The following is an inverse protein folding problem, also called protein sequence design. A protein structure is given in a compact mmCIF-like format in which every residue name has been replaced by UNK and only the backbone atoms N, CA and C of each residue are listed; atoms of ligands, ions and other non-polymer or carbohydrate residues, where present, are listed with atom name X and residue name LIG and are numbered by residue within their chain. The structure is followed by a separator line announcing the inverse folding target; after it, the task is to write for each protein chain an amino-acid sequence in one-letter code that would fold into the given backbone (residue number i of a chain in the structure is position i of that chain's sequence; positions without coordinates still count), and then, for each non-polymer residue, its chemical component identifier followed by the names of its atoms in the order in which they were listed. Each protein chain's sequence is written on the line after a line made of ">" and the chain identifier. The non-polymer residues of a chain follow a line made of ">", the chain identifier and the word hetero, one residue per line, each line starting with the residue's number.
data_IF_572318509821
#
_entry.id   IF_572318509821
#
_cell.length_a   1.000
_cell.length_b   1.000
_cell.length_c   1.000
_cell.angle_alpha   90.00
_cell.angle_beta   90.00
_cell.angle_gamma   90.00
#
_symmetry.space_group_name_H-M   'P 1'
#
loop_
_entity.id
_entity.type
_entity.pdbx_description
1 polymer ?
#
# COMPACT_ATOMS: atom_id res chain seq x y z
N UNK A 1 34.42 26.92 -17.85
CA UNK A 1 33.18 28.03 -17.88
C UNK A 1 31.94 27.60 -18.15
N UNK A 2 31.86 26.86 -18.74
CA UNK A 2 30.18 26.55 -19.54
C UNK A 2 29.62 25.41 -18.49
N UNK A 3 30.07 24.63 -17.46
CA UNK A 3 29.29 23.88 -16.79
C UNK A 3 28.33 24.88 -15.55
N UNK A 4 29.01 25.76 -15.31
CA UNK A 4 28.11 26.82 -14.55
C UNK A 4 27.02 27.42 -15.20
N UNK A 5 27.14 27.25 -16.19
CA UNK A 5 26.03 28.33 -17.09
C UNK A 5 24.77 27.30 -17.48
N UNK A 6 25.43 25.78 -17.54
CA UNK A 6 24.54 24.24 -17.50
C UNK A 6 24.16 24.37 -16.32
N UNK A 7 24.30 24.66 -15.15
CA UNK A 7 23.75 24.40 -14.06
C UNK A 7 22.59 25.31 -14.01
N UNK A 8 23.00 26.67 -14.07
CA UNK A 8 22.63 27.56 -13.87
C UNK A 8 20.83 27.59 -14.71
N UNK A 9 21.01 27.24 -15.99
CA UNK A 9 20.20 26.48 -16.81
C UNK A 9 19.40 25.56 -16.49
N UNK A 10 20.02 24.50 -15.83
CA UNK A 10 18.87 23.89 -15.65
C UNK A 10 18.15 24.20 -14.43
N UNK A 11 18.55 25.08 -12.92
CA UNK A 11 17.57 25.43 -12.34
C UNK A 11 16.51 26.00 -12.98
N UNK A 12 16.95 27.32 -13.83
CA UNK A 12 16.18 27.75 -14.30
C UNK A 12 14.56 27.37 -14.89
N UNK A 13 15.06 26.36 -15.69
CA UNK A 13 14.08 25.47 -16.37
C UNK A 13 13.03 24.20 -15.02
N UNK A 14 14.19 23.79 -14.36
CA UNK A 14 13.59 23.33 -13.20
C UNK A 14 12.73 24.55 -12.15
N UNK A 15 12.63 25.71 -11.82
CA UNK A 15 11.96 26.60 -11.62
C UNK A 15 10.75 27.23 -12.63
N UNK A 16 11.07 27.29 -13.80
CA UNK A 16 9.96 27.31 -14.79
C UNK A 16 8.71 26.23 -14.34
N UNK A 17 9.17 25.23 -14.81
CA UNK A 17 8.71 23.71 -14.66
C UNK A 17 7.61 23.83 -13.25
N UNK A 18 8.06 24.47 -12.15
CA UNK A 18 7.49 24.46 -10.91
C UNK A 18 6.45 25.38 -10.34
N UNK A 19 6.78 26.57 -11.18
CA UNK A 19 6.34 27.62 -11.86
C UNK A 19 4.83 27.71 -12.32
N UNK A 20 4.68 26.48 -13.40
CA UNK A 20 4.02 26.40 -13.87
C UNK A 20 2.80 25.24 -13.89
N UNK A 21 3.51 24.30 -12.72
CA UNK A 21 2.26 23.39 -12.14
C UNK A 21 1.99 24.40 -10.95
N UNK A 22 2.39 25.27 -10.01
CA UNK A 22 1.64 26.25 -9.24
C UNK A 22 0.88 27.22 -9.55
N UNK A 23 1.17 27.75 -11.13
CA UNK A 23 -0.15 28.77 -11.04
C UNK A 23 -1.09 27.93 -11.43
N UNK A 24 -1.56 26.43 -11.21
CA UNK A 24 -2.49 25.87 -11.54
C UNK A 24 -3.31 25.23 -10.09
N UNK A 25 -2.32 25.66 -9.12
CA UNK A 25 -3.21 25.29 -7.47
C UNK A 25 -2.78 26.11 -6.60
N UNK A 26 -2.31 27.25 -6.60
CA UNK A 26 -2.53 28.32 -5.34
C UNK A 26 -2.60 29.70 -5.47
N UNK A 27 -4.06 30.29 -5.32
CA UNK A 27 -4.71 31.40 -4.49
C UNK A 27 -4.17 31.57 -3.67
N UNK A 28 -2.96 32.71 -3.45
CA UNK A 28 -2.74 32.89 -1.81
C UNK A 28 -1.52 32.27 -0.92
N UNK A 29 -0.83 32.80 -1.45
CA UNK A 29 0.41 33.15 0.01
C UNK A 29 2.01 32.76 -0.57
N UNK A 30 2.38 32.65 -1.78
CA UNK A 30 3.74 32.45 -2.28
C UNK A 30 4.31 33.88 -3.00
N UNK A 31 3.68 34.66 -3.10
CA UNK A 31 4.31 35.86 -3.84
C UNK A 31 5.43 36.30 -2.72
N UNK A 32 5.89 35.82 -1.83
CA UNK A 32 6.23 37.13 -0.76
C UNK A 32 7.97 35.77 -0.76
N UNK A 33 8.40 35.12 -1.64
CA UNK A 33 9.69 33.87 -1.87
C UNK A 33 10.89 34.51 -2.50
N UNK A 34 9.89 35.77 -3.65
CA UNK A 34 10.97 35.86 -5.09
C UNK A 34 11.08 37.86 -4.99
N UNK A 35 11.37 38.18 -4.24
CA UNK A 35 11.88 39.25 -3.89
C UNK A 35 13.06 39.76 -1.98
N UNK A 36 14.15 39.16 -2.43
CA UNK A 36 15.03 39.17 -1.41
C UNK A 36 16.28 39.11 -1.98
N UNK A 37 16.34 40.10 -3.04
CA UNK A 37 17.76 40.41 -3.26
C UNK A 37 18.30 41.15 -1.88
N UNK A 38 19.92 41.02 -2.06
CA UNK A 38 20.63 42.07 -1.23
C UNK A 38 20.30 42.20 0.27
N UNK A 39 20.61 41.08 1.18
CA UNK A 39 20.44 41.21 2.78
C UNK A 39 21.17 39.66 3.80
N UNK A 40 22.64 39.97 3.47
CA UNK A 40 23.05 38.79 4.50
C UNK A 40 23.18 37.12 3.96
N UNK A 41 24.51 36.54 3.10
CA UNK A 41 23.99 35.08 2.62
C UNK A 41 24.11 34.02 3.96
N UNK A 42 24.71 34.75 5.14
CA UNK A 42 24.53 33.26 6.18
C UNK A 42 23.16 33.46 6.70
N UNK A 43 22.22 34.10 6.72
CA UNK A 43 20.73 34.01 7.61
C UNK A 43 19.64 33.56 5.95
N UNK A 44 20.06 33.88 4.62
CA UNK A 44 19.72 33.18 3.44
C UNK A 44 19.69 31.32 3.55
N UNK A 45 21.00 31.00 3.58
CA UNK A 45 21.55 29.37 4.22
C UNK A 45 20.79 28.67 4.75
N UNK A 46 20.99 29.50 6.22
CA UNK A 46 19.96 28.75 7.25
C UNK A 46 18.15 29.21 6.78
N UNK A 47 18.08 30.11 6.38
CA UNK A 47 15.95 29.86 5.76
C UNK A 47 15.92 28.85 4.84
N UNK A 48 16.64 28.69 3.87
CA UNK A 48 17.03 27.70 2.94
C UNK A 48 16.85 26.69 3.03
N UNK A 49 17.72 26.33 4.27
CA UNK A 49 17.95 24.60 4.86
C UNK A 49 16.67 24.34 6.08
N UNK A 50 16.17 25.78 6.52
CA UNK A 50 14.57 24.93 7.53
C UNK A 50 13.46 25.31 6.62
N UNK A 51 13.54 25.70 5.46
CA UNK A 51 12.97 25.08 4.02
C UNK A 51 12.72 24.33 3.64
N UNK A 52 13.93 23.75 3.34
CA UNK A 52 13.77 22.36 2.78
C UNK A 52 14.03 21.60 3.52
N UNK A 53 14.28 21.64 4.60
CA UNK A 53 13.51 21.02 6.34
C UNK A 53 12.04 20.78 6.15
N UNK A 54 11.16 21.63 6.00
CA UNK A 54 9.74 21.73 6.37
C UNK A 54 9.31 21.08 4.82
N UNK A 55 9.82 21.34 3.58
CA UNK A 55 9.49 20.69 2.49
C UNK A 55 9.62 19.09 2.43
N UNK A 56 10.52 18.64 3.12
CA UNK A 56 10.95 17.13 3.55
C UNK A 56 10.26 16.85 4.60
N UNK A 57 9.75 17.51 5.41
CA UNK A 57 8.68 17.22 6.43
C UNK A 57 7.52 16.93 5.98
N UNK A 58 7.19 17.98 5.43
CA UNK A 58 5.64 17.91 4.51
C UNK A 58 5.22 17.23 3.71
N UNK A 59 6.77 16.63 2.60
CA UNK A 59 6.14 15.18 1.89
C UNK A 59 6.29 14.60 2.58
N UNK A 60 7.18 14.02 3.88
CA UNK A 60 6.63 12.85 4.51
C UNK A 60 5.79 12.54 5.21
N UNK A 61 4.98 13.64 5.40
CA UNK A 61 3.53 13.51 6.26
C UNK A 61 2.53 13.24 5.17
N UNK A 62 2.85 13.87 3.88
CA UNK A 62 1.60 14.17 2.70
C UNK A 62 2.36 13.11 1.80
N UNK A 63 3.11 12.40 1.83
CA UNK A 63 3.66 10.99 1.80
C UNK A 63 2.14 9.92 1.78
N UNK A 64 1.15 9.09 0.60
CA UNK A 64 0.58 8.59 1.16
C UNK A 64 0.61 7.37 1.88
N UNK A 65 0.60 6.69 2.89
CA UNK A 65 0.03 5.85 3.36
C UNK A 65 -0.01 4.57 2.26
N UNK A 66 0.74 4.36 1.00
CA UNK A 66 1.15 3.56 0.24
C UNK A 66 0.98 2.07 0.85
N UNK A 67 1.15 1.95 2.26
CA UNK A 67 0.91 1.10 2.89
C UNK A 67 0.24 -0.04 3.06
N UNK A 68 -1.08 0.73 2.44
CA UNK A 68 -2.62 0.28 2.93
C UNK A 68 -3.04 -0.84 2.04
N UNK A 69 -2.58 -1.06 0.63
CA UNK A 69 -3.20 -1.76 -0.23
C UNK A 69 -2.45 -3.19 0.20
N UNK A 70 -1.03 -3.09 -0.04
CA UNK A 70 -0.11 -4.84 -0.20
C UNK A 70 -0.15 -5.35 1.53
N UNK A 71 -0.43 -4.33 2.60
CA UNK A 71 -0.61 -4.81 4.22
C UNK A 71 -1.86 -5.13 4.07
N UNK A 72 -3.05 -4.95 3.46
CA UNK A 72 -4.56 -5.56 3.43
C UNK A 72 -4.59 -6.53 3.09
N UNK A 73 -3.67 -6.96 1.39
CA UNK A 73 -3.57 -7.79 0.56
C UNK A 73 -3.04 -9.22 1.32
N UNK A 74 -1.74 -8.70 1.72
CA UNK A 74 -0.91 -9.66 3.13
C UNK A 74 -2.29 -10.27 4.39
N UNK A 75 -2.59 -9.63 4.52
CA UNK A 75 -3.65 -9.59 5.87
C UNK A 75 -4.62 -10.36 5.41
N UNK A 76 -5.02 -10.14 4.77
CA UNK A 76 -6.23 -10.91 4.25
C UNK A 76 -5.71 -12.17 3.25
N UNK A 77 -5.21 -12.61 3.18
CA UNK A 77 -4.15 -14.05 2.46
C UNK A 77 -3.84 -14.80 3.72
N UNK A 78 -3.29 -14.35 4.44
CA UNK A 78 -3.14 -14.45 6.12
C UNK A 78 -4.32 -15.31 6.97
N UNK A 79 -5.30 -14.33 6.97
CA UNK A 79 -6.62 -14.47 7.42
C UNK A 79 -7.51 -16.15 6.77
N UNK A 80 -7.34 -15.99 5.45
CA UNK A 80 -7.79 -16.73 3.92
C UNK A 80 -7.43 -18.28 4.50
N UNK A 81 -5.63 -18.34 4.79
CA UNK A 81 -5.34 -19.39 4.83
C UNK A 81 -4.97 -20.11 6.17
N UNK A 82 -5.31 -19.85 7.56
CA UNK A 82 -5.71 -19.75 8.71
C UNK A 82 -7.26 -21.27 8.58
N UNK A 83 -8.27 -19.85 8.21
CA UNK A 83 -9.32 -20.23 7.92
C UNK A 83 -9.35 -21.62 7.23
N UNK A 84 -8.48 -22.12 6.01
CA UNK A 84 -8.85 -22.73 5.04
C UNK A 84 -7.87 -23.94 6.04
N UNK A 85 -6.97 -23.37 7.11
CA UNK A 85 -6.00 -25.10 7.82
C UNK A 85 -7.23 -25.46 8.99
N UNK A 86 -7.93 -24.68 9.32
CA UNK A 86 -9.41 -24.45 10.39
C UNK A 86 -10.18 -25.96 9.57
N UNK A 87 -10.50 -25.07 8.29
CA UNK A 87 -11.41 -26.03 7.39
C UNK A 87 -10.89 -27.70 7.52
N UNK A 88 -9.73 -27.28 6.97
CA UNK A 88 -9.30 -28.93 6.21
C UNK A 88 -9.11 -29.75 7.34
N UNK A 89 -8.71 -29.41 8.74
CA UNK A 89 -8.42 -30.16 9.76
C UNK A 89 -10.18 -30.97 10.85
N UNK A 90 -11.27 -29.73 10.14
CA UNK A 90 -12.55 -30.36 10.98
C UNK A 90 -12.73 -31.43 9.81
N UNK A 91 -12.86 -31.22 7.90
CA UNK A 91 -12.58 -32.24 6.69
C UNK A 91 -12.03 -33.82 7.47
N UNK A 92 -10.61 -33.47 7.80
CA UNK A 92 -10.33 -34.27 8.70
C UNK A 92 -11.03 -35.38 9.74
N UNK A 93 -11.18 -34.68 10.69
CA UNK A 93 -12.31 -35.45 11.98
C UNK A 93 -13.63 -35.67 11.35
N UNK A 94 -14.22 -34.92 9.78
CA UNK A 94 -15.42 -35.29 9.92
C UNK A 94 -15.10 -37.36 9.34
N UNK A 95 -14.28 -37.08 8.56
CA UNK A 95 -14.31 -38.21 7.62
C UNK A 95 -13.42 -39.83 8.35
N UNK A 96 -12.57 -39.16 9.50
CA UNK A 96 -12.50 -40.27 10.94
C UNK A 96 -13.56 -40.22 11.29
N UNK A 97 -14.80 -39.50 11.50
CA UNK A 97 -15.99 -39.78 11.93
C UNK A 97 -16.64 -40.91 11.19
N UNK A 98 -16.75 -40.92 9.82
CA UNK A 98 -17.49 -41.54 8.82
C UNK A 98 -16.65 -42.55 8.47
N UNK A 99 -15.31 -42.97 8.74
CA UNK A 99 -14.75 -44.10 8.49
C UNK A 99 -15.07 -45.23 10.16
N UNK A 100 -15.55 -44.78 10.94
CA UNK A 100 -15.98 -45.70 12.01
C UNK A 100 -17.41 -46.46 11.36
N UNK A 101 -18.23 -45.87 10.81
CA UNK A 101 -19.39 -46.71 9.73
C UNK A 101 -18.92 -47.83 8.93
N UNK A 102 -19.83 -48.90 8.93
CA UNK A 102 -19.95 -49.57 7.70
C UNK A 102 -20.11 -49.37 6.65
N UNK A 103 -19.90 -49.35 5.23
CA UNK A 103 -20.09 -48.85 4.09
C UNK A 103 -22.00 -48.61 4.04
N UNK A 104 -22.01 -47.55 3.65
CA UNK A 104 -23.35 -46.99 3.08
C UNK A 104 -24.24 -46.85 4.42
N UNK A 105 -23.70 -47.30 5.33
CA UNK A 105 -24.49 -46.85 7.20
C UNK A 105 -23.95 -45.47 7.57
N UNK A 106 -22.90 -45.03 6.49
CA UNK A 106 -22.53 -43.45 7.52
C UNK A 106 -23.97 -42.36 7.46
N UNK A 107 -24.21 -41.80 8.88
CA UNK A 107 -25.34 -41.08 8.60
C UNK A 107 -25.69 -40.13 7.72
N UNK A 108 -26.52 -39.95 6.94
CA UNK A 108 -26.78 -38.61 5.49
C UNK A 108 -26.29 -36.89 6.30
N UNK A 109 -26.06 -36.87 7.71
CA UNK A 109 -25.88 -35.57 8.16
C UNK A 109 -24.55 -35.20 8.06
N UNK A 110 -23.90 -36.38 8.26
CA UNK A 110 -22.26 -36.59 7.96
C UNK A 110 -21.54 -36.02 7.05
N UNK A 111 -22.52 -37.01 6.19
CA UNK A 111 -21.81 -36.78 4.39
C UNK A 111 -22.23 -35.57 4.24
N UNK A 112 -23.70 -34.84 4.58
CA UNK A 112 -23.91 -33.12 3.77
C UNK A 112 -22.56 -32.37 4.31
N UNK A 113 -22.50 -32.46 6.08
CA UNK A 113 -21.34 -31.67 6.80
C UNK A 113 -19.92 -31.93 5.96
N UNK A 114 -19.57 -33.41 5.17
CA UNK A 114 -18.47 -33.51 4.96
C UNK A 114 -18.36 -32.59 3.35
N UNK A 115 -19.99 -32.62 2.82
CA UNK A 115 -19.55 -32.56 1.48
C UNK A 115 -19.77 -30.36 1.60
N UNK A 116 -20.42 -30.02 2.69
CA UNK A 116 -20.27 -28.69 2.77
C UNK A 116 -19.07 -28.09 3.33
N UNK A 117 -17.96 -28.77 3.99
CA UNK A 117 -16.60 -28.66 4.54
C UNK A 117 -15.79 -28.38 3.29
N UNK A 118 -16.07 -29.67 2.30
CA UNK A 118 -14.98 -29.66 1.18
C UNK A 118 -15.68 -28.56 -0.05
N UNK A 119 -16.85 -27.91 0.00
CA UNK A 119 -17.04 -26.47 -0.78
C UNK A 119 -16.55 -25.87 -0.03
N UNK A 120 -16.53 -25.32 1.02
CA UNK A 120 -16.07 -24.32 1.39
C UNK A 120 -14.35 -24.00 1.22
N UNK A 121 -14.12 -24.72 1.66
CA UNK A 121 -12.20 -25.66 1.27
C UNK A 121 -11.97 -25.28 0.15
N UNK A 122 -12.55 -25.39 -1.20
CA UNK A 122 -12.82 -24.92 -2.93
C UNK A 122 -12.75 -23.48 -2.84
N UNK A 123 -14.16 -22.86 -2.20
CA UNK A 123 -13.92 -21.90 -2.24
C UNK A 123 -12.97 -20.73 -1.83
N UNK A 124 -12.34 -21.15 -0.87
CA UNK A 124 -11.31 -20.27 -0.14
C UNK A 124 -9.77 -20.85 -0.50
N UNK A 125 -9.45 -21.53 -1.40
CA UNK A 125 -8.64 -21.51 -2.16
C UNK A 125 -8.52 -21.14 -3.23
N UNK A 126 -9.92 -21.05 -4.02
CA UNK A 126 -10.17 -19.96 -5.70
C UNK A 126 -9.80 -18.40 -4.78
N UNK A 127 -10.14 -18.21 -3.73
CA UNK A 127 -10.32 -16.61 -3.54
C UNK A 127 -8.52 -16.38 -2.57
N UNK A 128 -8.17 -17.60 -2.39
CA UNK A 128 -6.60 -17.45 -2.09
C UNK A 128 -5.55 -17.69 -3.56
N UNK A 129 -5.73 -18.27 -5.01
CA UNK A 129 -5.78 -18.44 -6.03
C UNK A 129 -6.38 -17.31 -6.58
N UNK A 130 -6.79 -16.18 -6.71
CA UNK A 130 -6.92 -15.14 -6.97
C UNK A 130 -6.77 -13.64 -6.50
N UNK A 131 -6.39 -13.91 -5.16
CA UNK A 131 -5.55 -13.16 -4.86
C UNK A 131 -4.07 -13.08 -4.83
N UNK A 132 -3.45 -14.23 -5.61
CA UNK A 132 -2.07 -14.48 -6.04
C UNK A 132 -1.93 -14.07 -7.25
N UNK A 133 -2.76 -13.90 -7.79
CA UNK A 133 -2.79 -13.18 -9.33
C UNK A 133 -2.52 -11.68 -9.89
N UNK A 134 -3.01 -11.31 -8.11
CA UNK A 134 -3.10 -9.20 -7.93
C UNK A 134 -1.44 -8.75 -7.46
#
# INVERSE_FOLDING_TARGET
>A
MLHKLGQMHAIGIHCAILKDRRAHQATDHLQGLFFLEYANPKSMADQLSRWIENQVTEAKMAAPKVTNAAELIFNEREGLQQELTAHQRNLNKLKEQAALYAAGETPLHLLNQIEAEEETILDLQQKLADLSKL
#
